data_IF_850321471205
#
_entry.id   IF_850321471205
#
_cell.length_a   1.000
_cell.length_b   1.000
_cell.length_c   1.000
_cell.angle_alpha   90.00
_cell.angle_beta   90.00
_cell.angle_gamma   90.00
#
_symmetry.space_group_name_H-M   'P 1'
#
loop_
_entity.id
_entity.type
_entity.pdbx_description
1 polymer ?
#
# COMPACT_ATOMS: atom_id res chain seq x y z
N UNK A 1 -56.88 -6.76 -34.09
CA UNK A 1 -56.47 -5.58 -34.18
C UNK A 1 -55.34 -5.51 -32.66
N UNK A 2 -56.24 -5.80 -31.75
CA UNK A 2 -55.16 -5.64 -30.61
C UNK A 2 -54.06 -6.35 -30.34
N UNK A 3 -54.41 -7.83 -29.80
CA UNK A 3 -53.74 -8.74 -30.67
C UNK A 3 -52.50 -8.62 -31.18
N UNK A 4 -52.36 -8.07 -32.68
CA UNK A 4 -51.25 -7.75 -33.59
C UNK A 4 -50.27 -7.12 -32.87
N UNK A 5 -50.65 -6.15 -32.25
CA UNK A 5 -50.21 -4.59 -31.92
C UNK A 5 -49.65 -5.16 -30.17
N UNK A 6 -50.22 -6.42 -29.67
CA UNK A 6 -48.99 -6.52 -28.35
C UNK A 6 -48.25 -7.54 -28.99
N UNK A 7 -48.12 -8.44 -29.56
CA UNK A 7 -46.84 -9.21 -29.92
C UNK A 7 -45.77 -7.86 -30.67
N UNK A 8 -46.04 -7.07 -31.63
CA UNK A 8 -45.07 -6.11 -31.86
C UNK A 8 -44.42 -5.67 -30.78
N UNK A 9 -45.03 -4.95 -30.16
CA UNK A 9 -44.62 -4.35 -28.49
C UNK A 9 -43.80 -5.73 -27.86
N UNK A 10 -43.97 -6.67 -27.52
CA UNK A 10 -43.34 -7.79 -27.13
C UNK A 10 -41.72 -7.78 -27.90
N UNK A 11 -42.17 -8.14 -28.73
CA UNK A 11 -40.87 -8.32 -29.92
C UNK A 11 -39.82 -7.03 -30.47
N UNK A 12 -40.91 -5.76 -30.19
CA UNK A 12 -39.89 -4.21 -29.95
C UNK A 12 -38.94 -4.64 -28.54
N UNK A 13 -39.62 -4.84 -27.41
CA UNK A 13 -39.00 -4.59 -26.24
C UNK A 13 -37.94 -5.87 -25.82
N UNK A 14 -37.80 -7.28 -26.04
CA UNK A 14 -37.45 -8.12 -26.43
C UNK A 14 -35.64 -7.54 -27.08
N UNK A 15 -36.37 -6.76 -28.10
CA UNK A 15 -34.95 -6.56 -29.54
C UNK A 15 -33.96 -5.51 -28.83
N UNK A 16 -34.63 -4.85 -27.73
CA UNK A 16 -34.15 -2.83 -27.09
C UNK A 16 -33.45 -4.05 -25.81
N UNK A 17 -33.89 -5.08 -25.53
CA UNK A 17 -32.90 -5.55 -24.41
C UNK A 17 -31.75 -6.27 -24.60
N UNK A 18 -31.95 -7.22 -25.57
CA UNK A 18 -30.77 -7.74 -26.26
C UNK A 18 -29.70 -6.61 -27.10
N UNK A 19 -29.92 -5.28 -27.46
CA UNK A 19 -28.99 -4.27 -27.63
C UNK A 19 -28.08 -3.85 -27.04
N UNK A 20 -28.53 -3.97 -25.58
CA UNK A 20 -27.79 -3.38 -24.61
C UNK A 20 -26.78 -3.83 -23.25
N UNK A 21 -26.48 -5.27 -24.59
CA UNK A 21 -25.71 -5.87 -23.66
C UNK A 21 -24.28 -6.00 -24.31
N UNK A 22 -24.15 -5.08 -25.17
CA UNK A 22 -22.22 -5.21 -25.96
C UNK A 22 -21.12 -3.81 -25.20
N UNK A 23 -21.59 -3.48 -23.92
CA UNK A 23 -20.46 -2.19 -23.64
C UNK A 23 -19.49 -3.25 -22.64
N UNK A 24 -18.37 -3.80 -23.60
CA UNK A 24 -16.93 -3.98 -23.20
C UNK A 24 -16.84 -3.28 -21.68
N UNK A 25 -16.58 -4.40 -20.38
CA UNK A 25 -16.08 -3.54 -19.48
C UNK A 25 -14.89 -2.54 -19.44
N UNK A 26 -14.93 -0.85 -19.40
CA UNK A 26 -13.81 -0.23 -19.20
C UNK A 26 -13.12 -1.08 -17.64
N UNK A 27 -12.14 -1.01 -18.14
CA UNK A 27 -10.78 -1.45 -17.58
C UNK A 27 -9.79 0.00 -17.39
N UNK A 28 -10.39 0.49 -16.41
CA UNK A 28 -9.41 1.42 -15.87
C UNK A 28 -8.11 1.50 -15.77
N UNK A 29 -7.12 2.67 -16.04
CA UNK A 29 -5.35 2.95 -15.54
C UNK A 29 -5.48 2.02 -14.73
N UNK A 30 -4.39 0.98 -14.77
CA UNK A 30 -3.88 -0.23 -13.72
C UNK A 30 -2.45 0.30 -13.23
N UNK A 31 -2.01 1.48 -13.69
CA UNK A 31 -0.71 1.47 -13.43
C UNK A 31 -0.49 2.29 -11.85
N UNK A 32 0.55 1.48 -11.24
CA UNK A 32 0.94 1.91 -10.05
C UNK A 32 1.74 2.85 -9.69
N UNK A 33 1.24 4.11 -9.20
CA UNK A 33 1.56 5.81 -9.36
C UNK A 33 1.35 6.03 -7.62
N UNK A 34 1.04 5.64 -6.83
CA UNK A 34 0.85 5.73 -5.20
C UNK A 34 0.79 7.17 -5.43
N UNK A 35 0.91 8.16 -6.30
CA UNK A 35 0.83 9.67 -6.45
C UNK A 35 -0.53 9.99 -5.56
N UNK A 36 -0.41 11.03 -4.52
CA UNK A 36 -1.54 11.71 -3.33
C UNK A 36 -2.39 12.30 -4.51
N UNK A 37 -2.46 12.61 -5.89
CA UNK A 37 -3.55 13.12 -6.32
C UNK A 37 -4.30 12.26 -7.25
N UNK A 38 -3.82 11.32 -7.60
CA UNK A 38 -3.87 10.11 -8.70
C UNK A 38 -5.74 9.29 -7.90
N UNK A 39 -6.24 9.48 -8.56
CA UNK A 39 -7.79 8.64 -8.27
C UNK A 39 -7.74 7.42 -8.87
N UNK A 40 -6.86 7.27 -9.81
CA UNK A 40 -6.98 5.83 -10.38
C UNK A 40 -6.87 4.58 -9.65
N UNK A 41 -7.06 3.73 -9.69
CA UNK A 41 -6.99 2.24 -8.43
C UNK A 41 -5.97 2.34 -7.82
N UNK A 42 -4.17 2.05 -8.39
CA UNK A 42 -3.31 2.38 -7.71
C UNK A 42 -2.45 4.00 -7.38
N UNK A 43 -3.26 4.66 -7.33
CA UNK A 43 -3.03 6.05 -6.98
C UNK A 43 -3.15 5.98 -5.56
N UNK A 44 -3.04 7.18 -4.99
CA UNK A 44 -2.86 7.42 -3.21
C UNK A 44 -3.69 8.42 -2.49
N UNK A 45 -4.50 8.90 -3.52
CA UNK A 45 -5.61 9.74 -2.91
C UNK A 45 -6.39 9.63 -1.93
N UNK A 46 -7.00 8.44 -1.99
CA UNK A 46 -7.77 8.00 -0.85
C UNK A 46 -7.10 7.96 0.89
N UNK A 47 -5.42 7.54 0.56
CA UNK A 47 -4.78 7.67 1.91
C UNK A 47 -4.32 8.71 2.60
N UNK A 48 -3.80 9.58 1.14
CA UNK A 48 -3.90 10.76 1.09
C UNK A 48 -4.82 11.79 2.10
N UNK A 49 -5.97 11.66 1.70
CA UNK A 49 -7.00 12.71 2.72
C UNK A 49 -7.48 11.43 3.63
N UNK A 50 -6.94 10.22 3.73
CA UNK A 50 -7.38 9.87 5.15
C UNK A 50 -6.17 10.10 5.92
N UNK A 51 -5.34 10.43 5.95
CA UNK A 51 -3.82 11.39 6.84
C UNK A 51 -4.38 12.22 7.39
N UNK A 52 -4.72 13.21 6.56
CA UNK A 52 -5.47 14.57 6.70
C UNK A 52 -6.77 14.81 7.73
N UNK A 53 -7.51 13.74 7.88
CA UNK A 53 -8.31 13.16 8.51
C UNK A 53 -7.77 12.94 9.51
N UNK A 54 -6.99 11.96 9.73
CA UNK A 54 -6.17 11.20 11.02
C UNK A 54 -5.63 12.21 11.82
N UNK A 55 -4.79 13.56 11.32
CA UNK A 55 -3.89 14.42 11.69
C UNK A 55 -4.59 16.08 11.24
N UNK A 56 -6.06 16.16 12.01
CA UNK A 56 -6.57 17.73 11.59
C UNK A 56 -6.07 18.39 11.82
N UNK A 57 -5.18 18.48 13.03
CA UNK A 57 -4.18 19.81 13.64
C UNK A 57 -2.96 19.52 13.37
N UNK A 58 -2.40 18.82 12.40
CA UNK A 58 -0.92 19.05 11.86
C UNK A 58 -1.39 19.51 9.96
N UNK A 59 0.03 20.04 10.02
CA UNK A 59 0.10 20.73 8.82
C UNK A 59 0.82 19.52 8.11
N UNK A 60 -0.49 18.68 6.88
CA UNK A 60 0.07 18.08 5.70
C UNK A 60 1.14 18.50 4.80
N UNK A 61 2.69 18.19 4.85
CA UNK A 61 3.42 18.88 3.57
C UNK A 61 3.45 17.71 2.97
N UNK A 62 4.03 18.12 1.59
CA UNK A 62 4.29 17.62 0.29
C UNK A 62 5.75 17.69 0.53
N UNK A 63 6.70 16.82 0.07
CA UNK A 63 8.28 16.62 -0.18
C UNK A 63 8.25 16.31 -1.36
N UNK A 64 9.32 16.99 -2.31
CA UNK A 64 9.48 16.38 -4.06
C UNK A 64 10.67 16.50 -3.51
N UNK A 65 11.96 16.35 -2.51
CA UNK A 65 13.24 16.30 -2.28
C UNK A 65 13.52 14.80 -1.85
N UNK A 66 14.64 14.39 -1.79
CA UNK A 66 15.73 13.67 -1.50
C UNK A 66 15.22 13.58 0.12
N UNK A 67 15.85 12.36 0.94
CA UNK A 67 16.05 12.13 2.13
C UNK A 67 17.00 13.32 2.65
N UNK A 68 18.40 13.17 2.10
CA UNK A 68 19.24 14.04 2.29
C UNK A 68 18.82 15.32 2.86
N UNK A 69 18.59 15.55 1.23
CA UNK A 69 18.02 17.12 1.34
C UNK A 69 16.85 17.74 2.04
N UNK A 70 16.00 16.88 1.96
CA UNK A 70 14.74 17.16 3.16
C UNK A 70 15.13 17.59 4.72
N UNK A 71 16.25 16.56 5.08
CA UNK A 71 16.69 16.91 5.99
C UNK A 71 17.89 18.15 6.46
N UNK A 72 18.50 18.93 5.15
CA UNK A 72 18.93 19.57 5.80
C UNK A 72 18.32 20.60 6.38
N UNK A 73 17.14 20.84 5.47
CA UNK A 73 16.29 22.16 5.49
C UNK A 73 15.51 21.71 7.18
N UNK A 74 15.16 20.84 7.43
CA UNK A 74 14.15 19.98 8.51
C UNK A 74 14.56 20.61 10.05
N UNK A 75 13.91 21.51 10.87
CA UNK A 75 13.74 21.77 12.15
C UNK A 75 12.90 21.29 12.97
N UNK A 76 11.36 20.70 12.51
CA UNK A 76 10.59 20.13 13.24
C UNK A 76 10.70 18.81 13.82
N UNK A 77 10.72 18.61 15.44
CA UNK A 77 11.11 17.15 15.78
C UNK A 77 9.54 16.74 16.00
N UNK A 78 9.32 15.49 16.29
CA UNK A 78 8.35 14.51 16.68
C UNK A 78 7.34 15.03 15.27
N UNK A 79 8.02 14.68 14.04
CA UNK A 79 7.33 14.80 12.54
C UNK A 79 7.27 13.10 12.20
N UNK A 80 5.82 13.23 11.34
CA UNK A 80 5.86 11.94 10.89
C UNK A 80 5.47 11.75 9.16
N UNK A 81 7.20 11.29 8.46
CA UNK A 81 7.20 11.25 7.37
C UNK A 81 6.34 10.13 6.96
N UNK A 82 5.72 9.89 5.38
CA UNK A 82 5.10 9.33 5.02
C UNK A 82 5.45 8.84 3.15
N UNK A 83 6.08 7.91 2.72
CA UNK A 83 6.84 7.42 1.64
C UNK A 83 5.98 6.28 1.15
N UNK A 84 5.91 5.93 0.10
CA UNK A 84 5.21 5.07 -0.39
C UNK A 84 5.29 4.82 -2.38
N UNK A 85 5.75 4.14 -2.72
CA UNK A 85 6.53 3.97 -3.62
C UNK A 85 6.86 2.57 -4.15
N UNK A 86 6.67 2.20 -5.37
CA UNK A 86 6.93 0.64 -6.08
C UNK A 86 8.69 0.25 -5.58
N UNK A 87 9.25 1.72 -5.89
CA UNK A 87 10.69 1.12 -6.09
C UNK A 87 11.63 2.46 -4.93
N UNK A 88 12.10 1.84 -3.77
CA UNK A 88 12.93 3.11 -3.14
C UNK A 88 14.20 2.89 -3.08
N UNK A 89 15.03 3.52 -4.00
CA UNK A 89 16.19 3.67 -4.29
C UNK A 89 17.17 4.72 -3.69
N UNK A 90 17.92 4.41 -2.22
CA UNK A 90 18.65 5.51 -1.91
C UNK A 90 19.78 5.25 -2.25
N UNK A 91 20.93 6.14 -1.75
CA UNK A 91 22.21 6.72 -1.71
C UNK A 91 22.80 6.48 -0.30
N UNK A 92 23.89 6.86 -0.14
CA UNK A 92 24.43 6.75 1.41
C UNK A 92 23.88 8.16 1.99
N UNK A 93 23.74 9.11 1.68
CA UNK A 93 23.54 10.31 2.06
C UNK A 93 22.14 10.40 2.90
N UNK A 94 21.25 9.77 1.86
CA UNK A 94 19.75 9.42 2.23
C UNK A 94 19.86 8.28 2.95
N UNK A 95 20.53 7.09 3.53
CA UNK A 95 20.55 6.29 4.47
C UNK A 95 20.78 6.79 5.84
N UNK A 96 21.78 8.09 5.54
CA UNK A 96 21.75 8.56 6.88
C UNK A 96 21.38 9.62 7.11
N UNK A 97 20.65 10.48 6.15
CA UNK A 97 19.48 11.43 6.75
C UNK A 97 17.88 10.41 7.45
N UNK A 98 17.88 9.26 6.66
CA UNK A 98 16.75 8.29 7.46
C UNK A 98 17.10 8.04 9.04
N UNK A 99 18.68 7.12 8.90
CA UNK A 99 18.54 7.17 10.64
C UNK A 99 18.90 8.23 11.48
N UNK A 100 19.32 9.53 10.66
CA UNK A 100 19.17 10.84 11.48
C UNK A 100 18.08 11.29 12.11
N UNK A 101 17.69 10.98 11.05
CA UNK A 101 15.68 11.64 11.11
C UNK A 101 15.12 10.96 12.41
N UNK A 102 14.76 9.70 12.27
CA UNK A 102 14.35 8.70 13.23
C UNK A 102 14.81 8.49 14.07
N UNK A 103 16.65 8.57 14.17
CA UNK A 103 17.03 8.61 15.70
C UNK A 103 16.92 9.68 16.75
N UNK A 104 16.63 11.32 15.80
CA UNK A 104 16.38 12.25 16.58
C UNK A 104 15.08 12.27 17.02
N UNK A 105 13.88 11.75 16.64
CA UNK A 105 12.80 11.51 17.84
C UNK A 105 11.49 11.40 16.77
N UNK A 106 11.74 11.18 15.10
CA UNK A 106 10.94 11.25 14.44
C UNK A 106 10.50 10.10 13.79
N UNK A 107 9.11 9.94 13.22
CA UNK A 107 8.71 9.11 12.92
C UNK A 107 8.75 8.51 11.22
N UNK A 108 9.16 7.15 10.39
CA UNK A 108 9.17 7.25 9.49
C UNK A 108 8.06 5.95 8.92
N UNK A 109 7.62 5.92 7.90
CA UNK A 109 6.51 5.20 7.35
C UNK A 109 7.05 5.16 5.56
N UNK A 110 7.46 3.91 5.25
CA UNK A 110 7.84 3.58 4.27
C UNK A 110 7.16 2.05 4.04
N UNK A 111 6.58 2.27 2.64
CA UNK A 111 5.44 1.06 1.95
C UNK A 111 6.05 1.07 0.59
N UNK A 112 6.74 0.21 0.41
CA UNK A 112 7.53 0.01 -1.17
C UNK A 112 8.25 -1.88 -1.20
N UNK A 113 7.52 -1.61 -2.75
CA UNK A 113 7.86 -3.04 -2.87
C UNK A 113 8.80 -3.91 -3.22
N UNK A 114 10.23 -2.37 -3.55
CA UNK A 114 11.28 -3.05 -3.47
C UNK A 114 12.19 -1.76 -2.64
N UNK A 115 12.98 -2.46 -2.00
CA UNK A 115 14.06 -1.45 -0.98
C UNK A 115 15.16 -1.44 -1.00
N UNK A 116 16.15 -0.25 -1.31
CA UNK A 116 17.46 -0.78 -1.11
C UNK A 116 18.32 -1.36 -0.30
N UNK A 117 18.72 -2.30 -0.84
CA UNK A 117 19.77 -3.35 0.01
C UNK A 117 20.77 -2.66 1.03
N UNK A 118 21.08 -1.72 0.77
CA UNK A 118 21.86 -0.39 1.73
C UNK A 118 20.97 -0.03 2.75
N UNK A 119 20.17 0.02 2.89
CA UNK A 119 18.74 0.41 3.94
C UNK A 119 18.64 -0.77 4.72
N UNK A 120 18.37 -1.96 4.05
CA UNK A 120 18.05 -3.19 4.76
C UNK A 120 19.12 -3.93 5.68
N UNK A 121 20.47 -3.75 4.62
CA UNK A 121 21.52 -4.04 5.49
C UNK A 121 21.52 -2.90 6.84
N UNK A 122 21.30 -1.74 6.98
CA UNK A 122 21.95 -0.76 8.05
C UNK A 122 20.41 -1.61 9.71
N UNK A 123 19.35 -2.10 8.68
CA UNK A 123 18.35 -2.34 9.48
C UNK A 123 18.89 -4.09 9.75
N UNK A 124 19.71 -4.52 9.77
CA UNK A 124 20.02 -5.87 9.73
C UNK A 124 18.68 -6.92 9.79
N UNK A 125 17.74 -6.50 8.26
CA UNK A 125 16.65 -7.81 7.44
C UNK A 125 17.63 -7.75 6.13
N UNK A 126 15.70 -8.55 6.01
CA UNK A 126 16.11 -8.48 4.16
C UNK A 126 14.63 -8.88 3.87
N UNK A 127 14.55 -8.68 2.24
CA UNK A 127 12.79 -8.53 1.56
C UNK A 127 13.40 -9.97 0.55
N UNK A 128 12.31 -11.07 1.06
CA UNK A 128 11.89 -12.20 0.38
C UNK A 128 11.24 -11.92 -0.78
N UNK A 129 11.07 -11.85 -1.61
CA UNK A 129 10.00 -12.02 -2.79
C UNK A 129 9.47 -13.31 -2.83
N UNK A 130 8.01 -13.47 -3.40
CA UNK A 130 7.65 -15.02 -3.80
C UNK A 130 7.80 -14.26 -5.49
N UNK A 131 7.99 -13.73 -6.08
CA UNK A 131 8.93 -13.66 -7.03
C UNK A 131 9.69 -14.68 -7.99
N UNK A 132 9.20 -15.84 -7.30
CA UNK A 132 9.90 -17.31 -8.35
C UNK A 132 9.98 -16.52 -9.81
N UNK A 133 10.96 -17.15 -10.50
CA UNK A 133 11.33 -16.44 -12.09
C UNK A 133 10.04 -17.08 -12.93
N UNK A 134 8.69 -17.24 -12.97
CA UNK A 134 8.03 -17.64 -14.00
C UNK A 134 7.73 -16.67 -14.99
N UNK A 135 8.03 -16.74 -16.05
CA UNK A 135 7.31 -16.13 -17.45
C UNK A 135 6.11 -15.79 -17.10
N UNK A 136 5.59 -13.66 -17.47
CA UNK A 136 4.64 -13.42 -17.14
C UNK A 136 3.46 -13.70 -16.31
N UNK A 137 3.27 -12.75 -15.16
CA UNK A 137 2.17 -12.78 -14.95
C UNK A 137 1.17 -14.17 -13.90
N UNK A 138 1.50 -13.45 -12.93
CA UNK A 138 0.79 -14.60 -11.15
C UNK A 138 -1.06 -14.22 -11.95
N UNK A 139 -1.33 -15.25 -11.86
CA UNK A 139 -2.95 -14.95 -12.18
C UNK A 139 -3.56 -14.25 -10.68
N UNK A 140 -4.71 -13.46 -11.18
CA UNK A 140 -5.06 -12.37 -10.75
C UNK A 140 -6.46 -13.31 -9.19
N UNK A 141 -5.92 -13.29 -8.24
CA UNK A 141 -7.03 -13.89 -7.34
C UNK A 141 -7.19 -13.05 -6.11
N UNK A 142 -8.43 -13.31 -5.21
CA UNK A 142 -8.55 -13.12 -3.86
C UNK A 142 -7.19 -13.15 -3.16
N UNK A 143 -6.42 -12.27 -2.44
CA UNK A 143 -5.57 -12.01 -1.83
C UNK A 143 -5.63 -11.26 -0.68
N UNK A 144 -4.81 -11.39 0.08
CA UNK A 144 -5.19 -10.19 1.69
C UNK A 144 -4.18 -10.08 2.77
N UNK A 145 -4.01 -9.26 3.24
CA UNK A 145 -2.91 -9.13 4.70
C UNK A 145 -3.62 -8.82 5.75
N UNK A 146 -2.97 -9.50 7.16
CA UNK A 146 -3.05 -9.46 8.06
C UNK A 146 -2.96 -8.62 9.10
N UNK A 147 -3.19 -7.89 9.91
CA UNK A 147 -2.45 -7.34 11.55
C UNK A 147 -2.14 -8.59 12.46
N UNK A 148 -0.58 -8.21 12.45
CA UNK A 148 -0.17 -8.94 13.29
C UNK A 148 -0.57 -8.47 14.92
N UNK A 149 -1.56 -9.27 15.49
CA UNK A 149 -2.48 -9.59 16.92
C UNK A 149 -2.04 -10.39 18.02
N UNK A 150 -2.16 -10.31 19.18
CA UNK A 150 -2.08 -11.24 20.30
C UNK A 150 -3.17 -12.11 19.48
N UNK A 151 -2.76 -13.88 19.20
CA UNK A 151 -2.81 -14.85 19.51
C UNK A 151 -4.03 -15.76 19.68
N UNK A 152 -4.94 -14.92 20.75
CA UNK A 152 -6.69 -14.11 21.58
C UNK A 152 -7.56 -13.54 20.42
N UNK A 153 -6.81 -13.03 19.76
CA UNK A 153 -7.65 -11.82 18.69
C UNK A 153 -8.10 -13.12 17.39
N UNK A 154 -8.96 -12.41 16.72
CA UNK A 154 -9.78 -12.91 15.65
C UNK A 154 -8.74 -12.35 14.85
N UNK A 155 -8.08 -13.31 13.54
CA UNK A 155 -7.15 -12.78 12.39
C UNK A 155 -8.82 -11.98 11.82
N UNK A 156 -7.94 -10.62 11.56
CA UNK A 156 -8.68 -9.69 10.76
C UNK A 156 -8.33 -9.66 9.46
N UNK A 157 -9.02 -10.20 8.37
CA UNK A 157 -8.07 -9.96 6.95
C UNK A 157 -8.51 -9.10 5.44
N UNK A 158 -7.38 -8.29 5.31
CA UNK A 158 -7.89 -7.10 4.62
C UNK A 158 -7.65 -7.50 3.28
N UNK A 159 -8.95 -8.44 2.69
CA UNK A 159 -8.47 -8.61 1.43
C UNK A 159 -9.65 -8.22 0.38
N UNK A 160 -8.67 -8.43 -1.11
CA UNK A 160 -9.19 -7.82 -2.20
C UNK A 160 -8.63 -8.74 -3.76
N UNK A 161 -9.16 -8.27 -4.80
CA UNK A 161 -8.84 -9.23 -5.85
C UNK A 161 -8.26 -8.59 -6.78
N UNK A 162 -6.67 -9.21 -6.93
CA UNK A 162 -5.99 -8.51 -7.69
C UNK A 162 -4.48 -9.11 -7.82
N UNK A 163 -3.22 -9.01 -7.83
CA UNK A 163 -1.66 -10.18 -7.48
C UNK A 163 -1.88 -10.43 -6.07
N UNK A 164 -1.16 -11.45 -5.53
CA UNK A 164 -0.85 -11.62 -4.43
C UNK A 164 0.45 -10.57 -3.52
N UNK A 165 -0.41 -10.78 -2.53
CA UNK A 165 0.67 -9.94 -1.52
C UNK A 165 1.74 -11.07 -1.05
N UNK A 166 2.99 -11.16 -1.30
CA UNK A 166 4.35 -12.38 -1.32
C UNK A 166 5.70 -11.95 -1.46
N UNK A 167 5.55 -10.45 -0.75
CA UNK A 167 7.08 -9.87 -0.26
C UNK A 167 6.81 -10.22 1.51
N UNK A 168 7.83 -10.41 1.83
CA UNK A 168 7.77 -10.29 3.75
C UNK A 168 9.24 -10.25 3.97
N UNK A 169 9.28 -9.62 4.66
CA UNK A 169 10.80 -9.69 5.96
C UNK A 169 11.28 -10.85 5.86
N UNK A 170 12.79 -11.00 6.14
CA UNK A 170 13.56 -12.43 7.12
C UNK A 170 14.76 -11.52 7.18
N UNK A 171 15.23 -12.83 7.72
CA UNK A 171 16.82 -12.53 8.67
C UNK A 171 16.80 -11.49 9.42
N UNK A 172 15.66 -11.04 10.11
CA UNK A 172 15.56 -10.31 10.98
C UNK A 172 16.19 -10.24 12.15
N UNK A 173 17.81 -9.35 12.65
CA UNK A 173 18.42 -10.40 13.80
C UNK A 173 18.02 -8.80 14.95
N UNK A 174 17.72 -8.05 14.28
CA UNK A 174 17.43 -6.43 15.36
C UNK A 174 16.39 -7.02 16.00
N UNK A 175 16.92 -7.36 17.13
CA UNK A 175 15.94 -7.19 18.46
C UNK A 175 14.93 -5.82 19.02
N UNK A 176 15.17 -4.68 18.10
CA UNK A 176 14.73 -3.55 18.44
C UNK A 176 13.15 -4.01 17.38
N UNK A 177 13.15 -4.61 16.64
CA UNK A 177 12.01 -5.16 15.63
C UNK A 177 11.28 -5.58 15.82
N UNK A 178 9.29 -5.32 15.44
CA UNK A 178 8.60 -5.94 15.81
C UNK A 178 7.66 -6.08 14.64
N UNK A 179 7.27 -7.08 14.35
CA UNK A 179 6.03 -7.35 13.14
C UNK A 179 5.20 -6.90 13.14
N UNK A 180 4.60 -5.92 12.52
CA UNK A 180 3.08 -5.21 12.82
C UNK A 180 1.65 -5.81 11.56
N UNK A 181 1.85 -6.29 10.63
CA UNK A 181 1.07 -7.32 9.67
C UNK A 181 2.21 -8.80 9.13
N UNK A 182 1.33 -9.45 8.44
CA UNK A 182 2.07 -10.60 7.67
C UNK A 182 0.69 -10.35 6.52
N UNK A 183 1.98 -11.06 5.05
CA UNK A 183 1.11 -11.16 4.29
C UNK A 183 0.09 -12.47 4.45
N UNK A 184 -0.49 -13.11 2.79
CA UNK A 184 -1.24 -14.00 3.03
C UNK A 184 -0.75 -15.30 3.08
N UNK A 185 0.75 -15.34 3.42
CA UNK A 185 1.15 -17.03 3.73
C UNK A 185 1.45 -16.83 5.15
N UNK A 186 1.01 -15.32 5.63
CA UNK A 186 1.52 -15.64 7.43
C UNK A 186 2.82 -15.01 7.58
N UNK A 187 3.50 -14.31 6.72
CA UNK A 187 4.98 -14.32 6.95
C UNK A 187 5.05 -12.37 7.08
N UNK A 188 5.92 -12.10 7.76
CA UNK A 188 5.79 -10.76 8.00
C UNK A 188 5.86 -9.66 7.00
N UNK A 189 5.16 -8.99 6.68
CA UNK A 189 5.33 -7.84 5.43
C UNK A 189 5.06 -6.45 6.00
N UNK A 190 5.13 -6.27 7.29
CA UNK A 190 5.25 -5.09 7.74
C UNK A 190 5.98 -4.95 8.97
N UNK A 191 6.90 -4.29 9.36
CA UNK A 191 7.96 -4.45 10.64
C UNK A 191 8.17 -3.02 11.14
N UNK A 192 8.04 -2.71 12.07
CA UNK A 192 8.71 -1.79 13.06
C UNK A 192 10.02 -1.88 13.88
N UNK A 193 10.89 -0.97 13.66
CA UNK A 193 12.05 -0.82 13.95
C UNK A 193 12.24 0.36 14.85
N UNK A 194 12.53 0.26 15.90
CA UNK A 194 12.94 1.30 17.10
C UNK A 194 14.28 1.41 16.65
N UNK A 195 14.52 2.87 16.39
CA UNK A 195 16.10 3.32 16.07
C UNK A 195 15.99 4.72 16.31
N UNK A 196 16.78 4.61 17.70
CA UNK A 196 17.06 5.82 18.36
C UNK A 196 15.85 6.31 18.92
N UNK A 197 15.18 7.47 19.07
CA UNK A 197 14.13 7.69 19.85
C UNK A 197 12.75 7.88 19.25
N UNK A 198 13.28 7.57 17.79
CA UNK A 198 11.75 7.32 16.58
C UNK A 198 11.36 5.86 16.52
N UNK A 199 10.61 6.23 15.28
CA UNK A 199 10.51 4.67 14.60
C UNK A 199 10.63 4.86 13.05
N UNK A 200 10.90 3.11 12.89
CA UNK A 200 11.36 3.47 11.38
C UNK A 200 10.09 2.32 10.95
N UNK A 201 8.66 2.47 10.23
CA UNK A 201 8.05 1.25 10.04
C UNK A 201 8.16 1.15 8.24
N UNK A 202 8.47 0.02 8.24
CA UNK A 202 8.76 -0.60 6.56
C UNK A 202 7.47 -1.49 6.44
N UNK A 203 7.09 -1.35 5.38
CA UNK A 203 5.75 -2.32 4.54
C UNK A 203 6.22 -2.90 3.55
N UNK A 204 6.53 -3.76 3.07
CA UNK A 204 7.00 -4.49 1.42
C UNK A 204 6.21 -4.42 0.53
N UNK A 205 4.87 -3.91 0.84
CA UNK A 205 3.93 -3.83 -0.48
C UNK A 205 3.16 -2.70 -0.58
N UNK A 206 3.12 -1.40 -1.27
CA UNK A 206 2.69 -0.22 -1.18
C UNK A 206 1.19 -0.15 -1.91
N UNK A 207 0.62 -1.74 -2.51
CA UNK A 207 -0.92 -2.05 -3.03
C UNK A 207 -1.32 -2.02 -1.91
N UNK A 208 -1.16 -1.95 -0.38
CA UNK A 208 -1.93 -1.84 0.67
C UNK A 208 -2.77 -0.55 1.13
N UNK A 209 -2.06 0.32 0.49
CA UNK A 209 -2.27 1.51 0.36
C UNK A 209 -2.68 2.35 -0.89
N UNK A 210 -3.08 1.71 -1.39
CA UNK A 210 -3.87 2.17 -3.29
C UNK A 210 -4.97 2.68 -3.07
N UNK A 211 -5.69 3.63 -3.52
CA UNK A 211 -7.03 3.57 -3.41
C UNK A 211 -7.85 2.25 -3.96
N UNK A 212 -7.12 1.67 -4.62
CA UNK A 212 -8.14 0.32 -5.02
C UNK A 212 -8.38 -0.70 -3.79
N UNK A 213 -7.13 -0.54 -2.95
CA UNK A 213 -6.96 -1.93 -2.07
C UNK A 213 -7.90 -0.74 -0.66
N UNK A 214 -7.88 0.28 -0.15
CA UNK A 214 -8.49 0.98 1.01
C UNK A 214 -9.86 1.16 0.53
N UNK A 215 -10.35 1.18 -0.55
CA UNK A 215 -12.09 0.94 -1.10
C UNK A 215 -12.37 0.28 -0.69
N UNK A 216 -11.91 -1.24 -0.27
CA UNK A 216 -12.24 -2.24 -0.26
C UNK A 216 -12.89 -2.86 0.64
N UNK A 217 -14.37 -2.79 0.98
CA UNK A 217 -15.08 -3.38 2.30
C UNK A 217 -14.33 -2.27 3.61
N UNK A 218 -13.61 -3.31 4.42
CA UNK A 218 -13.18 -2.62 6.07
C UNK A 218 -11.79 -2.28 5.52
N UNK A 219 -11.00 -2.66 4.55
CA UNK A 219 -9.32 -1.65 4.28
C UNK A 219 -9.09 -0.85 4.70
N UNK A 220 -10.21 0.19 4.92
CA UNK A 220 -9.59 1.47 5.62
C UNK A 220 -8.92 1.22 6.71
N UNK A 221 -9.33 0.42 7.82
CA UNK A 221 -9.10 0.10 9.00
C UNK A 221 -7.73 -0.37 9.12
N UNK A 222 -7.12 -1.55 7.78
CA UNK A 222 -5.40 -1.83 8.09
C UNK A 222 -4.78 -0.62 8.20
N UNK A 223 -5.25 0.55 7.29
CA UNK A 223 -4.76 2.00 7.32
C UNK A 223 -3.82 2.70 8.80
N UNK A 224 -4.86 2.04 10.16
CA UNK A 224 -4.23 2.29 11.25
C UNK A 224 -3.42 1.36 12.04
N UNK A 225 -2.77 1.31 10.96
CA UNK A 225 -1.00 0.07 11.71
C UNK A 225 -0.01 0.47 12.16
#
# INVERSE_FOLDING_TARGET
>A
MYKTIFHIIIILTLGCIVVSCDQKPYIPDLKETYHFQDKKPFGGFVMHNQLKQMFPNNTVRHNEFSFADAWKYESDYNTLTVCITPFLTLDFEDIGAITNYVSSGNDLFIAASWIDNSLLSELSCKIGSGYSNLPAGKPLKNTHVNLARPVLSNNINYSYFYKPFNNYFYDIKNTNTKVLATNENGQPNCIVVFYGKGRLFLHCDPRAFSNYFLLKKDNYQYFKI
#
